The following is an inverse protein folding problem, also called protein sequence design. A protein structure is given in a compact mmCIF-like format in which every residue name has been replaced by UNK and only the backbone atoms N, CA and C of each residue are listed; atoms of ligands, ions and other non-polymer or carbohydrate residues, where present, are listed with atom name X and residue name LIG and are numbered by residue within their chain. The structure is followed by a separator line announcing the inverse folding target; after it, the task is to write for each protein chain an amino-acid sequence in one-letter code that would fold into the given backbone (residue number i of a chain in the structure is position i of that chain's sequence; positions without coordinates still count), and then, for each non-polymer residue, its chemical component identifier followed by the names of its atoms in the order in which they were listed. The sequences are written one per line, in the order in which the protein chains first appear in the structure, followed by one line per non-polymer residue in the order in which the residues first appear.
data_IF_678750331489
#
_entry.id   IF_678750331489
#
_cell.length_a   1.000
_cell.length_b   1.000
_cell.length_c   1.000
_cell.angle_alpha   90.00
_cell.angle_beta   90.00
_cell.angle_gamma   90.00
#
_symmetry.space_group_name_H-M   'P 1'
#
loop_
_entity.id
_entity.type
_entity.pdbx_description
1 polymer ?
#
# COMPACT_ATOMS: atom_id res chain seq x y z
N UNK A 1 34.13 0.75 49.08
CA UNK A 1 34.02 0.17 47.80
C UNK A 1 32.98 -0.26 47.29
N UNK A 2 31.66 -0.11 48.38
CA UNK A 2 30.26 -1.25 48.05
C UNK A 2 29.58 -0.15 47.23
N UNK A 3 29.71 1.51 46.96
CA UNK A 3 28.03 1.43 46.70
C UNK A 3 28.68 1.55 45.07
N UNK A 4 29.96 1.73 44.44
CA UNK A 4 30.31 2.10 43.02
C UNK A 4 29.62 0.64 42.49
N UNK A 5 29.48 -0.45 42.84
CA UNK A 5 29.15 -1.76 42.40
C UNK A 5 27.71 -1.88 42.11
N UNK A 6 26.54 -0.98 43.14
CA UNK A 6 25.34 -0.61 43.13
C UNK A 6 24.73 0.21 42.30
N UNK A 7 25.17 1.83 41.53
CA UNK A 7 25.07 2.69 41.20
C UNK A 7 25.33 2.44 39.39
N UNK A 8 26.31 1.34 39.45
CA UNK A 8 26.63 0.72 37.74
C UNK A 8 25.38 -0.30 37.76
N UNK A 9 24.92 -0.67 38.78
CA UNK A 9 24.07 -2.34 38.56
C UNK A 9 22.50 -1.45 38.09
N UNK A 10 21.98 -0.31 39.01
CA UNK A 10 21.03 0.33 38.88
C UNK A 10 21.10 0.86 37.43
N UNK A 11 21.99 1.45 37.10
CA UNK A 11 22.14 1.99 35.79
C UNK A 11 21.87 1.25 34.36
N UNK A 12 22.28 -0.21 34.58
CA UNK A 12 22.38 -1.12 33.50
C UNK A 12 20.58 -2.17 33.56
N UNK A 13 20.13 -1.67 34.81
CA UNK A 13 18.93 -2.16 34.85
C UNK A 13 18.54 -1.11 34.15
N UNK A 14 17.66 0.06 34.56
CA UNK A 14 17.72 1.14 33.71
C UNK A 14 17.62 1.28 32.18
N UNK A 15 19.14 1.19 31.63
CA UNK A 15 19.50 1.09 30.40
C UNK A 15 18.50 -0.08 29.55
N UNK A 16 18.74 -1.27 30.32
CA UNK A 16 18.31 -2.15 29.72
C UNK A 16 16.41 -2.05 29.65
N UNK A 17 15.77 -1.18 30.72
CA UNK A 17 14.16 -1.43 30.01
C UNK A 17 14.33 -0.46 29.51
N UNK A 18 14.84 0.99 29.33
CA UNK A 18 15.05 1.45 28.27
C UNK A 18 15.12 0.63 26.61
N UNK A 19 15.76 0.11 26.62
CA UNK A 19 16.10 -0.55 25.46
C UNK A 19 15.21 -1.69 25.30
N UNK A 20 14.56 -2.32 26.40
CA UNK A 20 13.72 -3.11 25.92
C UNK A 20 12.02 -2.24 25.12
N UNK A 21 11.88 -1.40 26.02
CA UNK A 21 10.81 -0.63 25.37
C UNK A 21 10.78 0.58 23.85
N UNK A 22 12.07 0.95 23.75
CA UNK A 22 12.65 1.15 22.32
C UNK A 22 12.64 0.30 21.42
N UNK A 23 12.64 -1.34 21.73
CA UNK A 23 12.70 -2.52 20.76
C UNK A 23 11.37 -2.40 20.37
N UNK A 24 10.27 -2.50 21.93
CA UNK A 24 8.83 -2.82 21.56
C UNK A 24 8.62 -1.86 20.13
N UNK A 25 8.63 -0.13 20.56
CA UNK A 25 8.18 0.83 19.99
C UNK A 25 8.42 0.76 18.23
N UNK A 26 9.73 0.28 18.50
CA UNK A 26 10.31 -0.29 16.84
C UNK A 26 9.68 -0.92 16.30
N UNK A 27 9.61 -2.63 17.17
CA UNK A 27 8.52 -3.26 16.09
C UNK A 27 7.27 -2.78 16.00
N UNK A 28 6.48 -2.59 16.49
CA UNK A 28 5.28 -1.77 16.22
C UNK A 28 5.03 -0.89 15.04
N UNK A 29 6.16 0.18 15.05
CA UNK A 29 6.22 1.35 13.87
C UNK A 29 6.62 0.60 12.43
N UNK A 30 7.56 -0.57 12.46
CA UNK A 30 7.59 -1.13 11.33
C UNK A 30 6.61 -1.68 11.26
N UNK A 31 6.15 -2.57 11.93
CA UNK A 31 4.50 -2.85 11.26
C UNK A 31 3.42 -2.52 10.91
N UNK A 32 3.36 -1.34 11.25
CA UNK A 32 2.45 -0.24 11.07
C UNK A 32 2.99 0.44 9.56
N UNK A 33 3.98 0.64 9.39
CA UNK A 33 4.70 0.89 8.09
C UNK A 33 4.41 0.08 6.73
N UNK A 34 4.39 -1.14 6.99
CA UNK A 34 4.05 -1.98 5.99
C UNK A 34 3.58 -1.97 5.54
N UNK A 35 1.70 -1.82 6.39
CA UNK A 35 0.67 -2.27 6.34
C UNK A 35 0.10 -0.77 5.81
N UNK A 36 0.74 0.92 5.69
CA UNK A 36 0.25 1.88 5.29
C UNK A 36 0.68 1.74 3.89
N UNK A 37 2.09 1.23 3.84
CA UNK A 37 2.42 1.40 2.61
C UNK A 37 1.58 -0.19 1.40
N UNK A 38 1.33 -0.77 2.14
CA UNK A 38 0.53 -1.85 1.40
C UNK A 38 -1.31 -1.23 1.12
N UNK A 39 -1.78 -0.25 2.17
CA UNK A 39 -2.65 -0.11 1.90
C UNK A 39 -2.51 0.98 0.72
N UNK A 40 -1.87 1.93 0.74
CA UNK A 40 -1.60 3.31 -0.27
C UNK A 40 -1.77 2.36 -1.53
N UNK A 41 -0.56 1.62 -1.87
CA UNK A 41 -0.78 0.74 -3.12
C UNK A 41 -1.94 0.16 -3.24
N UNK A 42 -2.66 -0.55 -2.60
CA UNK A 42 -4.24 -1.05 -3.06
C UNK A 42 -4.95 0.24 -3.80
N UNK A 43 -4.70 1.19 -2.84
CA UNK A 43 -5.58 2.53 -3.33
C UNK A 43 -5.25 3.46 -4.16
N UNK A 44 -4.17 3.35 -4.77
CA UNK A 44 -3.78 3.34 -6.28
C UNK A 44 -4.22 2.38 -7.27
N UNK A 45 -4.02 1.23 -6.77
CA UNK A 45 -4.51 0.42 -7.63
C UNK A 45 -5.79 0.06 -8.23
N UNK A 46 -6.67 0.30 -7.07
CA UNK A 46 -8.25 0.83 -6.99
C UNK A 46 -8.30 1.98 -7.76
N UNK A 47 -8.40 3.44 -7.67
CA UNK A 47 -8.22 4.19 -8.38
C UNK A 47 -7.95 4.39 -9.48
N UNK A 48 -6.89 3.54 -10.24
CA UNK A 48 -6.34 3.26 -11.62
C UNK A 48 -8.06 2.24 -12.13
N UNK A 49 -8.08 0.93 -11.20
CA UNK A 49 -9.06 0.33 -11.60
C UNK A 49 -10.30 0.96 -12.16
N UNK A 50 -11.39 1.76 -11.10
CA UNK A 50 -12.18 2.96 -11.10
C UNK A 50 -12.52 3.93 -12.26
N UNK A 51 -11.14 4.29 -12.55
CA UNK A 51 -10.71 5.67 -13.88
C UNK A 51 -10.68 4.64 -14.89
N UNK A 52 -10.15 3.52 -15.13
CA UNK A 52 -10.39 2.73 -16.09
C UNK A 52 -11.66 2.09 -16.53
N UNK A 53 -12.58 1.40 -15.46
CA UNK A 53 -13.85 0.85 -15.70
C UNK A 53 -14.69 2.49 -16.31
N UNK A 54 -14.63 3.68 -15.61
CA UNK A 54 -15.72 4.58 -16.49
C UNK A 54 -15.53 5.14 -17.23
N UNK A 55 -13.92 4.80 -17.67
CA UNK A 55 -14.23 5.66 -19.71
C UNK A 55 -14.36 4.67 -20.32
N UNK A 56 -14.42 2.93 -19.72
CA UNK A 56 -15.33 2.14 -20.40
C UNK A 56 -16.47 1.97 -20.73
N UNK A 57 -16.62 2.41 -19.30
CA UNK A 57 -18.47 3.20 -18.97
C UNK A 57 -18.88 4.15 -20.38
N UNK A 58 -18.19 4.66 -19.94
CA UNK A 58 -18.29 6.29 -21.32
C UNK A 58 -18.24 5.98 -23.03
N UNK A 59 -17.11 4.98 -22.71
CA UNK A 59 -17.22 4.40 -24.14
C UNK A 59 -18.52 3.37 -24.56
N UNK A 60 -18.48 2.98 -23.91
CA UNK A 60 -19.98 1.78 -24.23
C UNK A 60 -21.35 2.75 -24.01
N UNK A 61 -21.18 3.84 -23.44
CA UNK A 61 -22.93 5.04 -23.42
C UNK A 61 -22.52 5.73 -24.56
N UNK A 62 -21.41 6.25 -25.39
CA UNK A 62 -20.98 6.92 -26.29
C UNK A 62 -21.65 6.20 -27.90
N UNK A 63 -21.11 5.05 -27.69
CA UNK A 63 -21.36 4.11 -28.72
C UNK A 63 -20.31 4.09 -29.89
N UNK A 64 -20.60 3.69 -30.87
CA UNK A 64 -19.72 3.37 -31.96
C UNK A 64 -18.86 4.91 -32.14
N UNK A 65 -17.68 4.21 -32.61
CA UNK A 65 -16.71 5.55 -33.31
C UNK A 65 -16.17 6.35 -31.89
N UNK A 66 -16.56 5.82 -30.72
CA UNK A 66 -16.31 7.15 -29.09
C UNK A 66 -14.55 6.61 -29.09
N UNK A 67 -13.83 8.06 -29.16
CA UNK A 67 -12.03 7.27 -28.98
C UNK A 67 -12.04 8.55 -28.38
N UNK A 68 -11.00 8.35 -26.73
CA UNK A 68 -10.28 9.45 -26.33
C UNK A 68 -9.63 8.87 -25.40
N UNK A 69 -7.97 9.86 -25.62
CA UNK A 69 -7.06 9.32 -24.66
C UNK A 69 -7.24 9.64 -22.77
N UNK A 70 -6.88 8.93 -22.47
CA UNK A 70 -6.75 8.90 -20.60
C UNK A 70 -5.50 8.64 -20.23
N UNK A 71 -5.76 9.21 -18.82
CA UNK A 71 -3.91 8.49 -18.40
C UNK A 71 -4.44 8.01 -17.52
N UNK A 72 -3.39 6.66 -17.31
CA UNK A 72 -3.28 5.95 -15.77
C UNK A 72 -1.71 6.28 -15.83
N UNK A 73 -1.19 6.08 -14.38
CA UNK A 73 -0.13 6.27 -13.89
C UNK A 73 0.69 5.24 -14.19
N UNK A 74 2.43 5.31 -14.57
CA UNK A 74 3.06 4.04 -15.51
C UNK A 74 3.27 2.99 -14.18
N UNK A 75 3.43 2.73 -13.22
CA UNK A 75 3.63 2.27 -11.96
C UNK A 75 2.78 2.10 -10.70
N UNK A 76 2.35 1.48 -10.64
CA UNK A 76 2.30 0.56 -8.93
C UNK A 76 3.19 0.33 -7.61
N UNK A 77 3.37 0.77 -6.91
CA UNK A 77 4.18 0.98 -6.05
C UNK A 77 5.86 0.44 -6.87
N UNK A 78 6.05 1.42 -7.61
CA UNK A 78 7.02 1.21 -8.55
C UNK A 78 7.55 0.23 -9.52
N UNK A 79 6.30 -0.76 -9.95
CA UNK A 79 6.17 -2.02 -10.21
C UNK A 79 5.58 -1.62 -11.48
N UNK A 80 5.44 -2.21 -12.68
CA UNK A 80 4.69 -2.38 -13.77
C UNK A 80 3.52 -3.23 -13.45
N UNK A 81 2.25 -2.54 -13.74
CA UNK A 81 0.97 -3.42 -13.51
C UNK A 81 0.55 -3.47 -14.53
N UNK A 82 -0.96 -4.68 -14.40
CA UNK A 82 -1.72 -5.34 -15.54
C UNK A 82 -2.32 -4.90 -15.86
N UNK A 83 -3.60 -3.99 -16.79
CA UNK A 83 -5.43 -3.97 -17.01
C UNK A 83 -5.83 -5.05 -17.93
N UNK A 84 -6.38 -5.74 -17.46
CA UNK A 84 -7.17 -6.79 -18.09
C UNK A 84 -8.85 -6.41 -17.59
N UNK A 85 -9.86 -6.04 -18.97
CA UNK A 85 -10.99 -6.00 -19.35
C UNK A 85 -12.13 -7.35 -19.48
N UNK A 86 -12.62 -8.00 -18.43
CA UNK A 86 -13.78 -9.08 -18.85
C UNK A 86 -14.84 -9.00 -18.33
N UNK A 87 -15.57 -9.45 -18.91
CA UNK A 87 -17.04 -9.69 -18.04
C UNK A 87 -17.68 -8.03 -17.38
N UNK A 88 -17.47 -7.04 -17.86
CA UNK A 88 -18.05 -5.66 -17.28
C UNK A 88 -17.31 -5.72 -16.10
N UNK A 89 -16.30 -6.31 -15.91
CA UNK A 89 -15.25 -5.73 -14.69
C UNK A 89 -13.54 -5.46 -15.35
N UNK A 90 -13.55 -4.74 -14.59
CA UNK A 90 -11.63 -4.33 -14.78
C UNK A 90 -10.59 -4.92 -13.66
N UNK A 91 -9.95 -5.44 -13.82
CA UNK A 91 -8.94 -6.44 -13.19
C UNK A 91 -7.36 -5.84 -13.36
N UNK A 92 -7.28 -5.26 -12.27
CA UNK A 92 -5.70 -4.33 -11.85
C UNK A 92 -4.91 -4.98 -11.36
N UNK A 93 -3.83 -5.35 -11.61
CA UNK A 93 -2.72 -6.67 -11.22
C UNK A 93 -1.40 -6.11 -10.69
N UNK A 94 -0.89 -6.09 -9.96
CA UNK A 94 0.79 -5.65 -9.35
C UNK A 94 1.31 -6.76 -8.62
N UNK A 95 2.20 -6.98 -9.10
CA UNK A 95 3.57 -7.77 -7.74
C UNK A 95 2.28 -9.20 -6.81
N UNK A 96 1.34 -9.97 -8.26
CA UNK A 96 1.02 -11.09 -7.60
C UNK A 96 -0.94 -10.53 -7.09
N UNK A 97 -1.07 -9.47 -6.44
CA UNK A 97 -2.06 -8.67 -6.48
C UNK A 97 -2.93 -8.26 -7.08
N UNK A 98 -4.49 -8.07 -6.89
CA UNK A 98 -4.97 -7.35 -7.99
C UNK A 98 -6.33 -6.83 -7.23
N UNK A 99 -6.94 -5.87 -7.82
CA UNK A 99 -8.11 -5.50 -7.57
C UNK A 99 -8.87 -5.46 -9.01
N UNK A 100 -10.36 -5.32 -8.24
CA UNK A 100 -11.79 -5.04 -9.58
C UNK A 100 -12.02 -3.44 -9.21
N UNK A 101 -12.83 -3.75 -10.55
CA UNK A 101 -13.89 -2.45 -10.64
C UNK A 101 -14.78 -2.82 -11.41
N UNK A 102 -15.89 -2.98 -11.55
CA UNK A 102 -16.88 -3.25 -12.11
C UNK A 102 -17.91 -1.96 -13.07
N UNK A 103 -17.52 -2.20 -14.41
CA UNK A 103 -18.50 -1.27 -15.13
C UNK A 103 -19.45 -1.86 -15.53
N UNK A 104 -20.83 -1.10 -15.61
CA UNK A 104 -22.43 -0.89 -15.27
C UNK A 104 -22.73 -1.68 -16.95
#
# INVERSE_FOLDING_TARGET
MRFKGQTSMEFFLLFGLSMAALSILFGVISNKQSTVFENHNRDMAEQVATNVAFQVEMALVQGEGYSRPFYVPRNIAGTNYTVKIANKTVYVGWREKFVTAETL
#
